data_IF_397014273007
#
_entry.id   IF_397014273007
#
_cell.length_a   1.000
_cell.length_b   1.000
_cell.length_c   1.000
_cell.angle_alpha   90.00
_cell.angle_beta   90.00
_cell.angle_gamma   90.00
#
_symmetry.space_group_name_H-M   'P 1'
#
loop_
_entity.id
_entity.type
_entity.pdbx_description
1 polymer ?
#
# COMPACT_ATOMS: atom_id res chain seq x y z
N UNK A 1 6.68 -23.24 4.24
CA UNK A 1 6.18 -22.45 5.65
C UNK A 1 5.09 -20.59 4.70
N UNK A 2 5.04 -20.48 3.80
CA UNK A 2 3.69 -20.12 3.37
C UNK A 2 2.80 -20.12 3.92
N UNK A 3 2.24 -20.73 4.23
CA UNK A 3 1.20 -21.30 5.00
C UNK A 3 0.81 -20.48 6.39
N UNK A 4 2.11 -20.21 7.05
CA UNK A 4 2.21 -19.62 8.42
C UNK A 4 2.21 -18.01 8.07
N UNK A 5 3.08 -17.84 7.17
CA UNK A 5 3.14 -16.24 6.45
C UNK A 5 1.41 -15.90 6.25
N UNK A 6 0.54 -16.52 5.93
CA UNK A 6 -0.89 -16.25 5.11
C UNK A 6 -1.54 -16.19 6.47
N UNK A 7 -1.57 -17.20 7.29
CA UNK A 7 -2.39 -17.38 8.40
C UNK A 7 -2.46 -16.09 9.45
N UNK A 8 -0.93 -15.57 9.55
CA UNK A 8 -0.84 -14.89 10.15
C UNK A 8 -1.31 -12.92 9.69
N UNK A 9 -1.17 -13.11 8.50
CA UNK A 9 -1.33 -11.84 7.50
C UNK A 9 -3.27 -11.90 7.79
N UNK A 10 -3.95 -13.32 7.43
CA UNK A 10 -5.39 -12.88 7.72
C UNK A 10 -5.31 -13.17 8.90
N UNK A 11 -4.60 -13.18 10.22
CA UNK A 11 -5.50 -12.26 11.14
C UNK A 11 -5.07 -10.90 11.52
N UNK A 12 -4.11 -10.60 11.16
CA UNK A 12 -3.79 -8.83 11.07
C UNK A 12 -4.98 -8.76 10.21
N UNK A 13 -5.64 -8.61 9.42
CA UNK A 13 -6.69 -8.51 8.40
C UNK A 13 -7.64 -8.20 9.31
N UNK A 14 -7.99 -9.17 9.86
CA UNK A 14 -9.30 -9.49 10.90
C UNK A 14 -9.04 -8.58 12.06
N UNK A 15 -7.99 -8.31 12.86
CA UNK A 15 -7.29 -7.31 13.77
C UNK A 15 -7.58 -6.06 13.28
N UNK A 16 -6.99 -5.86 12.09
CA UNK A 16 -7.28 -4.50 11.79
C UNK A 16 -8.94 -3.46 11.09
N UNK A 17 -9.00 -4.58 10.46
CA UNK A 17 -10.73 -4.27 10.01
C UNK A 17 -11.42 -4.56 11.06
N UNK A 18 -11.87 -5.48 11.79
CA UNK A 18 -12.97 -5.35 12.98
C UNK A 18 -12.65 -5.21 14.59
N UNK A 19 -11.43 -6.10 14.77
CA UNK A 19 -10.82 -5.55 16.32
C UNK A 19 -10.55 -4.04 16.60
N UNK A 20 -9.76 -3.41 15.28
CA UNK A 20 -9.14 -2.06 15.32
C UNK A 20 -10.26 -0.80 14.61
N UNK A 21 -11.66 -0.89 14.41
CA UNK A 21 -12.98 -0.60 13.76
C UNK A 21 -12.70 -0.37 12.29
N UNK A 22 -11.50 -0.26 11.80
CA UNK A 22 -11.51 -0.23 10.49
C UNK A 22 -12.85 -0.44 9.33
N UNK A 23 -13.20 -1.01 9.53
CA UNK A 23 -14.32 -1.93 8.57
C UNK A 23 -16.10 -1.27 9.10
N UNK A 24 -15.97 -0.83 10.68
CA UNK A 24 -16.87 -0.49 11.29
C UNK A 24 -17.29 1.04 11.30
N UNK A 25 -16.12 1.88 11.02
CA UNK A 25 -16.27 2.70 10.97
C UNK A 25 -16.65 3.21 9.61
N UNK A 26 -16.31 2.50 8.82
CA UNK A 26 -16.64 2.74 7.24
C UNK A 26 -18.48 1.98 7.19
N UNK A 27 -19.02 1.36 7.71
CA UNK A 27 -20.21 1.08 8.07
C UNK A 27 -20.87 1.70 8.88
N UNK A 28 -20.21 3.26 9.52
CA UNK A 28 -21.08 4.15 10.40
C UNK A 28 -21.63 5.02 9.31
N UNK A 29 -20.74 5.26 7.90
CA UNK A 29 -21.18 6.22 6.71
C UNK A 29 -22.79 5.68 6.29
N UNK A 30 -22.53 4.30 6.27
CA UNK A 30 -24.35 4.40 5.81
C UNK A 30 -25.28 5.21 6.82
N UNK A 31 -24.96 5.64 8.08
CA UNK A 31 -26.02 6.51 8.63
C UNK A 31 -26.58 5.73 9.90
N UNK A 32 -25.77 4.14 10.25
CA UNK A 32 -26.21 3.82 10.88
C UNK A 32 -26.93 4.22 12.61
N UNK A 33 -26.01 5.45 12.37
CA UNK A 33 -26.15 5.74 14.17
C UNK A 33 -25.97 7.01 13.87
N UNK A 34 -27.24 7.76 14.44
CA UNK A 34 -26.95 9.27 14.37
C UNK A 34 -25.94 9.98 15.25
N UNK A 35 -25.61 9.30 16.49
CA UNK A 35 -24.48 10.36 17.25
C UNK A 35 -23.27 10.18 16.74
N UNK A 36 -22.85 9.53 15.67
CA UNK A 36 -21.81 9.68 15.07
C UNK A 36 -21.94 10.81 13.65
N UNK A 37 -22.81 11.80 13.51
CA UNK A 37 -22.92 12.29 12.78
C UNK A 37 -21.73 13.85 12.32
N UNK A 38 -21.48 14.13 13.80
CA UNK A 38 -20.85 15.16 14.10
C UNK A 38 -19.06 14.64 13.85
N UNK A 39 -19.11 13.48 13.35
CA UNK A 39 -17.46 12.83 13.58
C UNK A 39 -17.43 12.06 12.51
N UNK A 40 -18.48 12.20 11.21
CA UNK A 40 -18.14 10.84 10.41
C UNK A 40 -16.58 11.19 9.27
N UNK A 41 -16.58 12.53 9.48
CA UNK A 41 -15.07 12.75 8.76
C UNK A 41 -14.05 12.24 9.36
N UNK A 42 -13.84 12.32 10.30
CA UNK A 42 -12.73 11.26 11.25
C UNK A 42 -12.71 10.06 11.14
N UNK A 43 -14.31 9.76 11.25
CA UNK A 43 -14.37 7.79 11.06
C UNK A 43 -14.17 7.83 10.14
N UNK A 44 -14.70 8.26 8.78
CA UNK A 44 -14.28 7.72 7.57
C UNK A 44 -12.54 7.98 7.64
N UNK A 45 -11.93 8.97 7.82
CA UNK A 45 -10.19 8.71 7.84
C UNK A 45 -9.66 7.40 8.53
N UNK A 46 -10.39 7.31 9.78
CA UNK A 46 -9.85 6.31 10.55
C UNK A 46 -10.39 4.81 9.54
N UNK A 47 -11.52 4.95 9.00
CA UNK A 47 -12.16 3.52 8.85
C UNK A 47 -11.17 2.92 7.29
N UNK A 48 -10.59 4.27 6.75
CA UNK A 48 -9.96 3.87 5.25
C UNK A 48 -8.59 3.47 5.69
N UNK A 49 -7.81 3.64 6.64
CA UNK A 49 -6.62 3.89 6.98
C UNK A 49 -6.40 2.10 7.15
N UNK A 50 -7.45 1.77 8.06
CA UNK A 50 -7.16 0.50 8.73
C UNK A 50 -8.03 -0.27 8.10
N UNK A 51 -8.63 -0.42 7.07
CA UNK A 51 -9.10 -1.00 6.29
C UNK A 51 -8.63 -1.22 5.03
N UNK A 52 -8.69 -0.17 3.99
CA UNK A 52 -7.78 -0.22 2.60
C UNK A 52 -6.74 -0.03 2.52
N UNK A 53 -5.84 0.83 3.73
CA UNK A 53 -4.58 0.55 3.25
C UNK A 53 -3.77 -0.24 4.23
N UNK A 54 -3.82 -0.71 5.47
CA UNK A 54 -3.33 -1.33 6.82
C UNK A 54 -4.10 -2.66 6.59
N UNK A 55 -5.09 -3.21 6.55
CA UNK A 55 -5.55 -4.41 6.40
C UNK A 55 -5.53 -4.79 4.59
N UNK A 56 -5.91 -4.21 3.70
CA UNK A 56 -4.84 -4.10 1.93
C UNK A 56 -3.92 -4.87 2.23
N UNK A 57 -2.69 -4.45 2.63
CA UNK A 57 -1.86 -4.26 2.69
C UNK A 57 -0.97 -6.08 3.36
N UNK A 58 -1.61 -6.37 4.66
CA UNK A 58 -2.07 -7.62 4.86
C UNK A 58 -2.43 -8.77 4.16
N UNK A 59 -3.80 -8.29 3.58
CA UNK A 59 -4.33 -9.09 2.53
C UNK A 59 -3.66 -9.62 1.08
N UNK A 60 -2.81 -8.54 0.88
CA UNK A 60 -2.00 -8.52 -0.26
C UNK A 60 -0.91 -9.18 0.28
N UNK A 61 -0.26 -9.45 1.67
CA UNK A 61 0.53 -10.86 1.68
C UNK A 61 0.01 -11.69 1.89
N UNK A 62 -1.20 -11.96 2.53
CA UNK A 62 -2.19 -13.85 2.54
C UNK A 62 -1.93 -14.31 1.20
N UNK A 63 -2.51 -13.27 -0.18
CA UNK A 63 -2.86 -13.62 -1.33
C UNK A 63 -1.35 -14.48 -1.95
N UNK A 64 -0.48 -13.29 -1.54
CA UNK A 64 1.01 -13.02 -2.23
C UNK A 64 2.43 -13.34 -1.64
N UNK A 65 2.47 -14.08 -0.43
CA UNK A 65 3.54 -14.43 0.63
C UNK A 65 5.02 -14.24 -0.18
N UNK A 66 4.87 -14.83 -1.19
CA UNK A 66 6.69 -15.24 -1.82
C UNK A 66 6.34 -13.29 -2.74
N UNK A 67 5.60 -12.66 -2.58
CA UNK A 67 5.96 -11.17 -2.98
C UNK A 67 5.95 -10.45 -2.11
N UNK A 68 6.19 -10.25 -0.85
CA UNK A 68 5.47 -9.29 0.08
C UNK A 68 5.64 -7.76 0.32
N UNK A 69 6.85 -7.34 -0.88
CA UNK A 69 7.63 -5.87 -0.68
C UNK A 69 6.19 -4.91 -1.24
N UNK A 70 5.39 -4.97 -2.00
CA UNK A 70 4.64 -3.20 -2.39
C UNK A 70 3.78 -3.53 -0.57
N UNK A 71 3.46 -4.70 -0.43
CA UNK A 71 2.83 -4.16 0.99
C UNK A 71 3.31 -4.07 2.38
N UNK A 72 4.66 -4.28 2.41
CA UNK A 72 5.36 -3.55 3.51
C UNK A 72 5.90 -2.50 3.07
N UNK A 73 6.23 -1.89 2.06
CA UNK A 73 6.45 -0.73 1.64
C UNK A 73 5.25 0.17 2.38
N UNK A 74 3.87 -0.04 1.74
CA UNK A 74 2.65 0.67 2.41
C UNK A 74 2.86 0.73 3.50
N UNK A 75 2.65 -0.22 4.47
CA UNK A 75 2.95 -0.59 5.98
C UNK A 75 3.70 0.11 6.61
N UNK A 76 5.53 0.40 6.15
CA UNK A 76 6.39 1.38 6.58
C UNK A 76 5.81 2.57 6.52
N UNK A 77 5.02 2.97 4.59
CA UNK A 77 4.91 4.00 4.94
C UNK A 77 3.76 5.04 5.95
N UNK A 78 2.66 3.90 6.34
CA UNK A 78 1.61 3.95 7.58
C UNK A 78 2.76 4.03 8.61
N UNK A 79 3.38 3.45 9.03
CA UNK A 79 4.62 3.39 10.55
C UNK A 79 5.20 4.92 10.36
N UNK A 80 5.32 5.20 9.22
CA UNK A 80 6.08 6.53 9.34
C UNK A 80 5.50 8.19 9.34
N UNK A 81 4.59 7.68 8.57
CA UNK A 81 3.10 8.67 9.03
C UNK A 81 2.68 8.78 10.31
N UNK A 82 2.46 8.06 10.59
CA UNK A 82 1.81 7.75 12.20
C UNK A 82 2.87 7.93 12.92
N UNK A 83 4.27 8.05 12.90
CA UNK A 83 5.56 8.60 14.28
C UNK A 83 5.31 10.20 13.71
N UNK A 84 5.14 10.49 12.40
CA UNK A 84 5.29 11.77 12.29
C UNK A 84 4.12 12.36 13.19
N UNK A 85 2.91 12.08 12.65
CA UNK A 85 1.54 12.34 13.18
C UNK A 85 1.87 12.71 14.83
N UNK A 86 2.35 12.10 15.28
CA UNK A 86 2.59 11.20 16.77
C UNK A 86 3.24 12.71 17.37
N UNK A 87 4.52 13.35 16.45
CA UNK A 87 5.57 14.08 17.04
C UNK A 87 4.66 15.58 16.92
N UNK A 88 4.06 15.38 15.44
CA UNK A 88 3.62 16.98 14.98
C UNK A 88 2.51 17.52 16.02
N UNK A 89 1.26 16.17 16.18
CA UNK A 89 0.35 16.29 16.91
C UNK A 89 0.51 16.16 18.56
N UNK A 90 1.44 16.18 19.29
CA UNK A 90 2.36 15.99 20.25
C UNK A 90 1.26 14.90 21.46
N UNK A 91 0.70 14.06 20.34
CA UNK A 91 -0.03 12.60 20.81
C UNK A 91 0.86 11.48 20.60
N UNK A 92 0.83 10.62 21.68
CA UNK A 92 1.34 9.31 21.81
C UNK A 92 0.01 8.03 21.43
N UNK A 93 -0.70 8.51 21.11
CA UNK A 93 -1.60 7.96 20.10
C UNK A 93 -1.18 6.69 19.25
N UNK A 94 -1.27 7.87 17.93
CA UNK A 94 -0.80 7.33 16.94
C UNK A 94 0.91 6.41 16.91
N UNK A 95 1.72 6.88 18.33
CA UNK A 95 2.95 6.32 18.53
C UNK A 95 2.50 4.62 18.57
N UNK A 96 1.45 4.51 19.53
CA UNK A 96 1.20 2.95 20.05
C UNK A 96 0.76 2.55 18.80
N UNK A 97 -0.57 2.96 17.90
CA UNK A 97 -0.94 2.48 16.52
C UNK A 97 0.32 1.88 16.05
N UNK A 98 1.88 2.74 15.72
CA UNK A 98 2.85 2.48 14.65
C UNK A 98 3.92 1.48 15.48
N UNK A 99 3.44 1.72 17.19
CA UNK A 99 4.54 0.52 17.31
C UNK A 99 3.96 -0.65 17.66
N UNK A 100 2.52 -0.83 17.66
CA UNK A 100 1.68 -2.57 17.50
C UNK A 100 2.00 -2.49 15.69
N UNK A 101 1.90 -1.70 14.52
CA UNK A 101 1.72 -2.58 13.75
C UNK A 101 3.12 -2.48 13.04
N UNK A 102 4.28 -1.98 13.06
CA UNK A 102 5.95 -2.33 12.92
C UNK A 102 6.25 -3.67 13.25
N UNK A 103 6.05 -4.57 14.11
CA UNK A 103 6.54 -5.79 14.64
C UNK A 103 5.63 -6.42 13.62
N UNK A 104 4.16 -6.46 13.25
CA UNK A 104 3.36 -7.09 13.07
C UNK A 104 3.67 -7.51 11.15
N UNK A 105 4.09 -6.29 10.83
CA UNK A 105 4.81 -5.94 9.53
C UNK A 105 5.79 -6.84 9.09
N UNK A 106 6.86 -7.30 10.32
CA UNK A 106 7.86 -7.97 9.96
C UNK A 106 8.00 -8.87 10.30
N UNK A 107 6.84 -10.06 10.70
CA UNK A 107 6.50 -11.18 10.57
C UNK A 107 6.49 -12.32 9.42
N UNK A 108 6.18 -11.31 8.10
CA UNK A 108 6.51 -12.13 7.10
C UNK A 108 7.74 -12.51 6.77
N UNK A 109 8.93 -11.63 7.42
CA UNK A 109 10.56 -11.75 7.02
C UNK A 109 10.80 -12.63 7.92
N UNK A 110 10.13 -13.13 9.09
CA UNK A 110 10.86 -14.37 9.86
C UNK A 110 10.70 -15.30 9.50
N UNK A 111 9.96 -15.47 7.99
CA UNK A 111 9.52 -16.89 7.41
C UNK A 111 10.80 -17.61 6.89
N UNK A 112 12.04 -18.07 7.32
CA UNK A 112 13.20 -18.61 6.60
C UNK A 112 12.87 -20.16 5.35
N UNK A 113 12.15 -20.41 5.23
CA UNK A 113 11.90 -21.74 4.15
C UNK A 113 11.27 -21.00 3.17
N UNK A 114 11.21 -19.78 2.63
CA UNK A 114 10.46 -18.86 1.54
C UNK A 114 11.28 -17.36 1.35
N UNK A 115 12.39 -17.70 1.63
CA UNK A 115 13.20 -15.99 1.22
C UNK A 115 12.17 -14.90 -0.08
N UNK A 116 12.05 -14.21 0.07
CA UNK A 116 10.95 -12.97 -0.08
C UNK A 116 11.94 -12.96 -1.97
N UNK A 117 11.32 -13.07 -2.71
CA UNK A 117 12.04 -12.76 -3.90
C UNK A 117 12.59 -11.38 -3.81
N UNK A 118 14.32 -11.08 -4.02
CA UNK A 118 14.80 -9.79 -3.87
C UNK A 118 13.51 -8.52 -4.33
N UNK A 119 13.55 -7.57 -3.40
CA UNK A 119 12.53 -6.62 -4.17
C UNK A 119 13.40 -6.11 -5.59
N UNK A 120 12.48 -5.83 -6.24
CA UNK A 120 12.88 -4.81 -7.73
C UNK A 120 13.06 -3.74 -7.18
N UNK A 121 14.60 -3.44 -6.94
CA UNK A 121 14.70 -1.64 -6.94
C UNK A 121 14.97 -1.06 -7.86
N UNK A 122 14.67 -1.16 -9.37
CA UNK A 122 14.80 -0.32 -10.55
C UNK A 122 13.49 0.70 -10.33
N UNK A 123 14.16 1.84 -10.25
CA UNK A 123 13.01 3.16 -10.14
C UNK A 123 13.02 3.46 -11.98
N UNK A 124 11.54 3.77 -11.82
CA UNK A 124 11.18 3.63 -13.77
C UNK A 124 9.84 5.22 -12.86
N UNK A 125 10.84 6.15 -13.28
CA UNK A 125 9.50 7.27 -13.31
C UNK A 125 8.24 7.02 -14.33
N UNK A 126 7.52 7.84 -13.62
CA UNK A 126 5.89 7.74 -14.60
C UNK A 126 5.65 8.94 -14.42
N UNK A 127 5.37 10.06 -15.53
CA UNK A 127 4.81 11.20 -15.73
C UNK A 127 3.44 11.36 -15.43
N UNK A 128 2.26 10.38 -15.74
CA UNK A 128 1.53 10.51 -14.82
C UNK A 128 1.04 10.17 -13.57
N UNK A 129 1.65 9.78 -12.88
CA UNK A 129 1.81 9.50 -11.41
C UNK A 129 2.29 10.43 -10.69
N UNK A 130 3.84 11.44 -11.10
CA UNK A 130 4.53 12.24 -10.83
C UNK A 130 3.73 13.44 -10.96
N UNK A 131 2.94 13.75 -11.82
CA UNK A 131 1.74 15.13 -11.63
C UNK A 131 1.01 14.78 -10.85
N UNK A 132 0.12 13.44 -10.96
CA UNK A 132 -1.09 13.51 -10.10
C UNK A 132 0.10 13.57 -8.28
N UNK A 133 0.76 12.89 -8.22
CA UNK A 133 1.52 13.35 -7.05
C UNK A 133 1.69 14.88 -6.58
N UNK A 134 2.27 15.66 -7.84
CA UNK A 134 2.42 16.97 -7.39
C UNK A 134 1.27 18.34 -7.03
N UNK A 135 -0.03 17.41 -7.75
CA UNK A 135 -1.53 18.24 -7.91
C UNK A 135 -2.23 17.80 -6.40
N UNK A 136 -1.54 16.78 -6.28
CA UNK A 136 -2.22 16.14 -4.70
C UNK A 136 -1.73 16.45 -3.84
N UNK A 137 -0.34 16.60 -3.70
CA UNK A 137 0.55 16.24 -2.24
C UNK A 137 -0.12 18.11 -1.71
N UNK A 138 -0.59 19.14 -2.24
CA UNK A 138 -0.67 20.39 -1.60
C UNK A 138 -1.88 20.24 -1.01
N UNK A 139 -3.09 19.89 -1.17
CA UNK A 139 -4.19 18.90 -0.65
C UNK A 139 -4.12 18.37 0.51
N UNK A 140 -3.64 17.65 0.31
CA UNK A 140 -3.09 16.21 1.73
C UNK A 140 -2.48 16.33 2.38
N UNK A 141 -1.62 17.69 2.02
CA UNK A 141 -0.57 18.00 3.28
C UNK A 141 -1.41 19.11 3.86
N UNK A 142 -2.09 20.22 3.24
CA UNK A 142 -3.08 20.65 4.32
C UNK A 142 -4.31 19.99 4.96
N UNK A 143 -4.37 19.09 4.73
CA UNK A 143 -5.36 18.13 4.82
C UNK A 143 -4.84 17.52 6.19
N UNK A 144 -3.86 16.97 6.18
CA UNK A 144 -2.66 16.59 7.59
C UNK A 144 -2.32 17.96 8.39
N UNK A 145 -2.11 18.48 8.07
CA UNK A 145 -1.92 20.15 8.84
C UNK A 145 -3.07 20.87 9.85
N UNK A 146 -4.04 20.78 8.94
CA UNK A 146 -5.41 20.99 10.01
C UNK A 146 -5.69 20.06 10.86
N UNK A 147 -5.42 18.66 10.34
CA UNK A 147 -5.92 17.54 11.22
C UNK A 147 -4.86 17.78 12.46
N UNK A 148 -3.45 18.32 12.55
CA UNK A 148 -2.45 18.82 13.56
C UNK A 148 -3.01 19.87 14.07
N UNK A 149 -3.56 20.92 13.85
CA UNK A 149 -3.92 22.28 14.40
C UNK A 149 -5.07 21.34 15.34
N UNK A 150 -6.19 20.81 14.74
CA UNK A 150 -7.49 20.81 15.50
C UNK A 150 -7.31 19.59 16.20
N UNK A 151 -6.06 18.48 16.26
CA UNK A 151 -5.65 17.93 17.45
C UNK A 151 -5.04 18.44 18.99
N UNK A 152 -4.70 19.83 18.43
CA UNK A 152 -3.92 20.74 19.38
C UNK A 152 -4.95 21.82 20.33
N UNK A 153 -6.08 22.12 19.19
CA UNK A 153 -6.65 23.11 19.85
C UNK A 153 -7.60 22.50 21.13
N UNK A 154 -7.99 22.83 22.41
CA UNK A 154 -8.81 22.39 23.39
C UNK A 154 -10.67 22.91 23.09
N UNK A 155 -10.94 21.43 23.19
CA UNK A 155 -12.71 21.79 23.06
C UNK A 155 -13.23 21.34 21.86
N UNK A 156 -12.53 20.75 20.87
CA UNK A 156 -12.49 20.82 19.41
C UNK A 156 -13.12 19.09 19.81
N UNK A 157 -14.42 18.97 19.00
CA UNK A 157 -14.84 17.80 18.40
C UNK A 157 -14.19 16.98 17.96
N UNK A 158 -14.15 16.11 18.45
CA UNK A 158 -13.51 13.96 18.42
C UNK A 158 -13.88 13.53 18.69
N UNK A 159 -13.75 12.37 18.33
CA UNK A 159 -13.84 10.68 18.48
C UNK A 159 -12.54 9.86 19.12
N UNK A 160 -13.08 9.15 20.12
CA UNK A 160 -11.62 8.61 20.81
C UNK A 160 -11.82 6.87 20.59
N UNK A 161 -10.95 5.97 19.82
CA UNK A 161 -11.38 4.77 19.58
C UNK A 161 -10.33 4.16 20.26
N UNK A 162 -10.01 3.32 20.99
CA UNK A 162 -9.09 2.95 21.75
C UNK A 162 -8.11 3.77 22.34
N UNK A 163 -9.27 4.89 23.52
CA UNK A 163 -8.07 5.61 23.57
C UNK A 163 -7.49 6.63 22.99
N UNK A 164 -7.11 6.77 21.92
CA UNK A 164 -6.52 7.11 21.14
C UNK A 164 -7.50 8.19 19.95
N UNK A 165 -6.92 9.58 19.77
CA UNK A 165 -7.79 10.40 18.95
C UNK A 165 -7.88 10.44 17.90
N UNK A 166 -8.59 10.76 16.90
CA UNK A 166 -8.74 10.32 15.63
C UNK A 166 -7.87 11.59 14.93
N UNK A 167 -7.90 12.66 15.22
CA UNK A 167 -7.05 13.87 14.55
C UNK A 167 -5.81 13.70 14.53
N UNK A 168 -4.87 13.04 15.31
CA UNK A 168 -3.73 12.74 14.56
C UNK A 168 -3.71 11.21 13.65
N UNK A 169 -4.51 10.35 13.64
CA UNK A 169 -4.74 9.47 12.56
C UNK A 169 -4.81 10.04 11.43
N UNK A 170 -5.89 11.10 11.27
CA UNK A 170 -6.16 11.97 10.09
C UNK A 170 -4.88 12.12 9.46
N UNK A 171 -3.91 12.72 10.06
CA UNK A 171 -2.85 13.80 9.69
C UNK A 171 -1.94 13.00 9.13
N UNK A 172 -2.00 11.66 9.87
CA UNK A 172 -1.16 10.42 9.46
C UNK A 172 -1.48 10.18 7.85
N UNK A 173 -3.16 10.16 7.62
CA UNK A 173 -3.64 9.43 6.55
C UNK A 173 -3.52 10.83 5.32
N UNK A 174 -3.51 11.82 5.67
CA UNK A 174 -3.01 13.30 4.73
C UNK A 174 -1.57 12.89 4.36
N UNK A 175 -0.54 13.11 4.97
CA UNK A 175 0.90 12.30 4.94
C UNK A 175 1.30 10.88 4.08
N UNK A 176 0.27 9.99 4.39
CA UNK A 176 0.33 8.69 3.61
C UNK A 176 -0.14 9.22 1.98
N UNK A 177 -1.30 9.54 2.31
CA UNK A 177 -2.02 9.39 0.69
C UNK A 177 -1.14 10.46 -0.21
N UNK A 178 -0.30 11.14 0.26
CA UNK A 178 0.40 12.12 -0.53
C UNK A 178 2.04 11.54 -0.97
N UNK A 179 2.38 10.88 -0.09
CA UNK A 179 3.89 10.17 0.05
C UNK A 179 3.57 8.80 -1.00
N UNK A 180 2.41 8.45 -0.75
CA UNK A 180 2.15 7.02 -1.44
C UNK A 180 1.95 7.35 -3.07
N UNK A 181 1.50 8.09 -3.72
CA UNK A 181 1.62 8.96 -5.11
C UNK A 181 2.83 8.81 -5.65
N UNK A 182 3.73 9.43 -4.93
CA UNK A 182 5.22 9.73 -5.48
C UNK A 182 5.95 8.59 -5.14
N UNK A 183 5.58 7.31 -3.97
CA UNK A 183 6.81 6.26 -4.38
C UNK A 183 6.12 5.84 -5.54
N UNK A 184 4.62 5.66 -5.84
CA UNK A 184 4.28 4.93 -7.19
C UNK A 184 4.87 5.47 -8.10
N UNK A 185 4.77 7.12 -8.45
CA UNK A 185 5.58 7.30 -9.66
C UNK A 185 7.18 6.54 -10.18
N UNK A 186 7.90 6.59 -9.15
CA UNK A 186 9.19 5.70 -9.16
C UNK A 186 8.79 4.24 -8.92
N UNK A 187 8.55 3.74 -7.79
CA UNK A 187 8.39 2.70 -8.06
C UNK A 187 7.25 1.72 -8.80
N UNK A 188 7.80 1.39 -9.73
CA UNK A 188 6.44 0.34 -10.40
C UNK A 188 5.90 -0.96 -9.56
N UNK A 189 6.51 -1.88 -9.06
CA UNK A 189 6.17 -3.05 -7.96
C UNK A 189 4.89 -2.44 -7.07
N UNK A 190 4.88 -1.43 -6.28
CA UNK A 190 4.11 -0.70 -5.93
C UNK A 190 2.72 -0.29 -6.50
N UNK A 191 2.63 0.27 -7.66
CA UNK A 191 1.91 0.72 -8.36
C UNK A 191 0.43 0.30 -8.11
N UNK A 192 0.14 -1.12 -8.27
CA UNK A 192 -1.28 -1.85 -8.37
C UNK A 192 -1.39 -1.77 -6.89
N UNK A 193 -0.96 -2.15 -6.05
CA UNK A 193 -1.53 -2.43 -4.51
C UNK A 193 -1.69 -1.01 -3.92
N UNK A 194 -0.31 0.31 -4.03
CA UNK A 194 -0.41 1.26 -3.63
C UNK A 194 -1.61 2.36 -4.24
N UNK A 195 -1.61 2.13 -5.38
CA UNK A 195 -2.77 2.62 -6.24
C UNK A 195 -4.06 2.47 -5.94
N UNK A 196 -4.36 1.05 -6.12
CA UNK A 196 -5.97 0.70 -5.49
C UNK A 196 -6.34 1.05 -4.08
N UNK A 197 -5.17 1.01 -3.40
CA UNK A 197 -5.59 1.17 -1.56
C UNK A 197 -5.89 3.11 -1.49
N UNK A 198 -4.49 3.80 -1.63
CA UNK A 198 -4.90 4.83 -2.06
C UNK A 198 -5.94 5.60 -2.61
N UNK A 199 -6.15 5.01 -3.83
CA UNK A 199 -7.40 5.48 -4.64
C UNK A 199 -8.26 5.77 -4.08
N UNK A 200 -9.04 4.20 -3.52
CA UNK A 200 -10.29 3.77 -2.83
C UNK A 200 -10.36 4.73 -1.62
N UNK A 201 -9.65 5.19 -1.09
CA UNK A 201 -9.20 5.79 0.27
C UNK A 201 -9.91 7.06 -0.18
N UNK A 202 -9.37 7.59 -1.00
CA UNK A 202 -9.54 9.35 -1.30
C UNK A 202 -10.34 8.91 -2.18
N UNK A 203 -11.43 7.95 -3.03
CA UNK A 203 -12.65 8.16 -3.05
C UNK A 203 -13.62 8.35 -2.17
N UNK A 204 -13.58 7.38 -1.46
CA UNK A 204 -14.13 7.41 0.20
C UNK A 204 -14.43 8.41 1.18
N UNK A 205 -13.18 9.02 1.30
CA UNK A 205 -12.94 9.99 1.64
C UNK A 205 -14.12 11.58 1.16
N UNK A 206 -13.59 11.48 -0.05
CA UNK A 206 -14.24 12.90 -0.56
C UNK A 206 -15.87 12.41 -1.30
N UNK A 207 -16.52 10.88 -0.76
CA UNK A 207 -17.86 10.67 -0.56
C UNK A 207 -17.84 11.01 0.62
N UNK A 208 -17.47 10.93 2.04
CA UNK A 208 -17.71 11.51 2.85
C UNK A 208 -17.99 13.07 3.04
N UNK A 209 -17.07 13.28 2.70
CA UNK A 209 -17.03 14.99 2.80
C UNK A 209 -18.22 15.43 1.97
N UNK A 210 -18.58 14.77 0.72
CA UNK A 210 -20.04 15.03 0.12
C UNK A 210 -21.13 15.10 1.13
N UNK A 211 -21.28 13.85 1.81
CA UNK A 211 -22.50 13.67 2.39
C UNK A 211 -22.63 14.34 4.16
N UNK A 212 -21.66 14.73 4.35
CA UNK A 212 -21.09 15.23 6.03
C UNK A 212 -20.26 16.11 5.87
N UNK A 213 -20.42 17.18 5.24
CA UNK A 213 -19.68 18.51 5.17
C UNK A 213 -19.77 19.31 6.29
N UNK A 214 -20.63 19.10 7.43
CA UNK A 214 -20.23 19.79 8.42
C UNK A 214 -19.76 18.79 9.66
N UNK A 215 -19.49 17.78 9.38
CA UNK A 215 -18.68 16.82 10.44
C UNK A 215 -17.24 16.79 10.71
N UNK A 216 -17.13 16.80 11.93
CA UNK A 216 -15.76 16.85 12.31
C UNK A 216 -14.47 15.97 11.50
N UNK A 217 -13.71 16.71 10.64
CA UNK A 217 -12.46 15.83 10.22
C UNK A 217 -12.82 15.95 8.61
N UNK A 218 -14.08 16.65 8.56
CA UNK A 218 -14.61 16.68 6.63
C UNK A 218 -13.86 18.09 6.32
N UNK A 219 -14.02 17.77 4.85
CA UNK A 219 -13.37 19.12 4.29
C UNK A 219 -14.76 19.93 3.86
N UNK A 220 -15.20 21.37 3.99
CA UNK A 220 -16.25 22.05 3.89
C UNK A 220 -16.34 22.77 2.41
N UNK A 221 -15.75 21.50 1.47
CA UNK A 221 -16.08 22.40 0.11
C UNK A 221 -16.70 21.24 -1.02
N UNK A 222 -17.45 20.97 -1.75
CA UNK A 222 -17.66 19.87 -2.95
C UNK A 222 -16.99 20.20 -3.89
N UNK A 223 -16.31 20.95 -3.74
CA UNK A 223 -15.06 20.85 -5.22
C UNK A 223 -14.37 20.43 -4.47
N UNK A 224 -13.53 20.45 -3.60
CA UNK A 224 -12.39 19.57 -2.72
C UNK A 224 -12.44 18.23 -2.46
N UNK A 225 -13.87 17.87 -2.02
CA UNK A 225 -14.28 16.45 -2.52
C UNK A 225 -15.11 16.12 -3.95
N UNK A 226 -15.28 16.64 -4.83
CA UNK A 226 -15.05 15.97 -5.93
C UNK A 226 -13.79 15.82 -6.35
N UNK A 227 -12.70 16.69 -5.97
CA UNK A 227 -11.51 16.75 -6.57
C UNK A 227 -10.39 15.17 -6.14
N UNK A 228 -10.80 15.38 -4.95
CA UNK A 228 -10.39 13.94 -4.11
C UNK A 228 -10.77 12.81 -5.21
N UNK A 229 -12.20 12.36 -4.87
CA UNK A 229 -12.75 11.78 -6.04
C UNK A 229 -12.36 11.57 -7.23
N UNK A 230 -11.87 12.31 -7.98
CA UNK A 230 -11.23 12.38 -9.72
C UNK A 230 -10.21 12.32 -9.13
N UNK A 231 -9.34 12.76 -8.28
CA UNK A 231 -7.53 12.38 -8.21
C UNK A 231 -7.49 10.69 -7.49
N UNK A 232 -8.75 10.55 -6.60
CA UNK A 232 -8.80 9.02 -6.43
C UNK A 232 -8.53 8.08 -7.43
N UNK A 233 -9.92 8.71 -8.66
CA UNK A 233 -9.99 7.87 -9.62
C UNK A 233 -8.87 7.60 -10.71
N UNK A 234 -8.38 9.02 -10.72
CA UNK A 234 -7.50 9.09 -11.82
C UNK A 234 -5.73 8.09 -10.94
N UNK A 235 -5.74 8.26 -10.10
CA UNK A 235 -4.52 7.36 -9.31
C UNK A 235 -4.93 6.00 -9.50
N UNK A 236 -5.89 5.47 -9.61
CA UNK A 236 -6.26 4.14 -10.03
C UNK A 236 -6.09 3.81 -11.80
N UNK A 237 -6.66 4.79 -12.25
CA UNK A 237 -6.31 4.36 -13.86
C UNK A 237 -4.96 4.81 -14.27
N UNK A 238 -3.83 5.82 -14.06
CA UNK A 238 -2.65 6.00 -13.57
C UNK A 238 -1.81 4.32 -14.17
N UNK A 239 -2.37 3.74 -13.16
CA UNK A 239 -1.79 1.87 -12.93
C UNK A 239 -1.67 0.92 -14.03
N UNK A 240 -2.75 1.43 -15.03
CA UNK A 240 -2.93 0.74 -16.21
C UNK A 240 -1.81 1.60 -17.60
N UNK A 241 -1.56 2.95 -17.50
CA UNK A 241 -0.95 3.11 -18.31
C UNK A 241 0.85 3.16 -18.75
N UNK A 242 1.06 2.61 -17.75
CA UNK A 242 2.55 2.55 -17.72
C UNK A 242 2.95 1.14 -17.55
N UNK A 243 1.90 -0.07 -18.44
CA UNK A 243 2.27 -1.37 -18.96
C UNK A 243 3.53 -0.97 -19.89
N UNK A 244 5.05 -1.54 -19.49
CA UNK A 244 5.56 -1.54 -20.88
C UNK A 244 4.80 -2.50 -21.90
N UNK A 245 4.70 -1.73 -23.22
CA UNK A 245 4.55 -3.03 -24.08
C UNK A 245 5.50 -4.32 -24.44
N UNK A 246 4.70 -5.22 -24.33
CA UNK A 246 5.18 -6.33 -24.78
C UNK A 246 6.39 -6.24 -25.44
N UNK A 247 7.50 -6.09 -24.94
CA UNK A 247 8.75 -5.84 -25.46
C UNK A 247 8.96 -6.83 -26.63
N UNK A 248 9.05 -7.04 -28.00
CA UNK A 248 9.47 -8.11 -29.29
C UNK A 248 10.02 -8.93 -28.57
N UNK A 249 8.91 -10.02 -29.01
CA UNK A 249 9.07 -11.44 -28.41
C UNK A 249 10.43 -12.06 -28.37
N UNK A 250 11.81 -11.61 -28.46
CA UNK A 250 12.74 -12.38 -28.38
C UNK A 250 12.60 -13.64 -28.78
N UNK A 251 11.94 -14.11 -27.66
CA UNK A 251 11.82 -16.05 -27.96
C UNK A 251 10.89 -16.02 -28.71
N UNK A 252 10.46 -15.82 -29.71
CA UNK A 252 10.13 -15.53 -31.06
C UNK A 252 10.54 -15.15 -31.99
N UNK A 253 12.02 -14.89 -31.98
CA UNK A 253 13.24 -15.19 -32.86
C UNK A 253 12.82 -16.79 -32.83
N UNK A 254 12.38 -17.39 -34.01
CA UNK A 254 12.41 -18.65 -34.30
C UNK A 254 14.10 -19.15 -34.08
N UNK A 255 13.62 -20.51 -33.68
CA UNK A 255 15.28 -21.01 -33.21
C UNK A 255 15.88 -21.10 -34.73
N UNK A 256 16.52 -20.02 -34.60
CA UNK A 256 17.65 -19.87 -35.96
C UNK A 256 18.44 -21.43 -36.38
N UNK A 257 17.63 -22.12 -37.37
CA UNK A 257 18.01 -23.66 -37.66
C UNK A 257 19.01 -23.99 -37.09
N UNK A 258 19.03 -25.10 -35.65
CA UNK A 258 20.28 -25.53 -35.24
C UNK A 258 21.15 -25.98 -36.43
N UNK A 259 22.50 -25.11 -36.35
CA UNK A 259 23.16 -25.80 -37.82
C UNK A 259 23.51 -27.45 -37.47
N UNK A 260 23.69 -27.81 -38.61
CA UNK A 260 23.71 -29.04 -38.42
C UNK A 260 24.80 -29.71 -37.84
N UNK A 261 25.24 -30.05 -37.06
CA UNK A 261 26.26 -30.61 -36.06
C UNK A 261 26.67 -31.73 -36.63
N UNK A 262 27.54 -31.88 -37.34
CA UNK A 262 27.69 -33.51 -37.56
C UNK A 262 27.60 -34.02 -36.21
N UNK A 263 27.03 -35.15 -36.33
CA UNK A 263 26.28 -36.26 -35.62
C UNK A 263 27.52 -36.89 -35.03
N UNK A 264 28.03 -36.52 -33.65
CA UNK A 264 28.98 -36.61 -32.82
C UNK A 264 28.71 -38.22 -32.29
N UNK A 265 27.77 -38.75 -32.68
CA UNK A 265 27.29 -40.06 -31.99
C UNK A 265 27.98 -41.43 -33.12
N UNK A 266 28.67 -40.96 -34.50
CA UNK A 266 29.30 -41.51 -34.95
C UNK A 266 30.94 -41.88 -34.99
N UNK A 267 31.32 -41.01 -33.65
CA UNK A 267 32.68 -41.16 -33.05
C UNK A 267 32.77 -42.06 -31.61
N UNK A 268 31.82 -42.56 -31.40
CA UNK A 268 31.39 -43.36 -29.92
C UNK A 268 32.15 -44.82 -30.30
N UNK A 269 31.88 -45.10 -31.49
CA UNK A 269 32.86 -46.81 -32.08
C UNK A 269 34.22 -47.11 -32.75
N UNK A 270 34.70 -45.80 -32.46
CA UNK A 270 36.14 -46.26 -32.27
C UNK A 270 36.48 -47.04 -31.20
N UNK A 271 37.32 -48.55 -31.60
CA UNK A 271 37.66 -49.28 -30.98
C UNK A 271 38.89 -49.05 -29.52
N UNK A 272 38.21 -49.30 -28.62
CA UNK A 272 39.53 -48.96 -27.46
C UNK A 272 40.74 -49.51 -27.51
N UNK A 273 41.77 -48.40 -27.60
CA UNK A 273 42.99 -48.98 -27.71
C UNK A 273 43.84 -49.33 -26.05
N UNK A 274 43.70 -50.33 -26.44
CA UNK A 274 44.63 -50.60 -25.14
C UNK A 274 46.13 -50.43 -24.56
N UNK A 275 46.77 -49.87 -25.29
CA UNK A 275 48.16 -49.28 -25.31
C UNK A 275 48.20 -47.89 -24.39
N UNK A 276 47.12 -47.44 -24.11
CA UNK A 276 47.46 -45.73 -23.66
C UNK A 276 47.64 -45.96 -21.63
N UNK A 277 47.51 -47.32 -21.19
CA UNK A 277 47.24 -47.57 -19.57
C UNK A 277 48.31 -48.03 -18.85
N UNK A 278 49.71 -47.92 -19.85
CA UNK A 278 50.93 -48.14 -18.94
C UNK A 278 51.74 -46.47 -19.22
N UNK A 279 51.30 -45.43 -17.78
CA UNK A 279 52.02 -44.50 -17.69
C UNK A 279 51.28 -43.68 -16.44
N UNK A 280 51.10 -44.24 -14.84
CA UNK A 280 51.24 -43.67 -13.89
C UNK A 280 51.01 -44.61 -12.48
#
# INVERSE_FOLDING_TARGET
MLTGARIWACFAVLFWTVGFFGVIDLVMLLGVNPAFFAVMGLEASWGVLFTFIVSGAFLAIAARPAQPWPAMVQLWLVVAALLLASVAAEDAGPLAAALMLLPMSLVPLLSRADRPKRANRRLMPSGPLLALALLGAPGWWSYAAVAVEQSLAPGVVDDTSWGLSHWPIQAALGLLLATSVLVMAFWPPGRTLLGTTTGTSAIVLGLCWLVYPDSAGAVHSPWLAAAAILWGNAVILSRFLDRPEPGPDIRRAAPAARPDLPNLEAAADAPDNPTARRRR
#
